data_IF_652246710158
#
_entry.id   IF_652246710158
#
_cell.length_a   1.000
_cell.length_b   1.000
_cell.length_c   1.000
_cell.angle_alpha   90.00
_cell.angle_beta   90.00
_cell.angle_gamma   90.00
#
_symmetry.space_group_name_H-M   'P 1'
#
loop_
_entity.id
_entity.type
_entity.pdbx_description
1 polymer ?
#
# COMPACT_ATOMS: atom_id res chain seq x y z
N UNK A 1 -15.53 18.69 -0.19
CA UNK A 1 -14.49 17.91 -0.69
C UNK A 1 -14.27 16.60 -0.01
N UNK A 2 -13.79 15.56 -0.57
CA UNK A 2 -14.14 14.62 -0.32
C UNK A 2 -12.62 13.75 -0.09
N UNK A 3 -12.00 13.21 0.58
CA UNK A 3 -10.61 12.97 0.37
C UNK A 3 -10.50 11.59 1.27
N UNK A 4 -9.88 10.58 0.40
CA UNK A 4 -9.23 9.40 0.41
C UNK A 4 -7.96 9.32 0.65
N UNK A 5 -7.61 8.98 2.11
CA UNK A 5 -6.25 8.68 2.21
C UNK A 5 -6.13 7.12 2.60
N UNK A 6 -4.84 6.83 1.92
CA UNK A 6 -4.45 5.38 1.59
C UNK A 6 -3.40 5.62 2.61
N UNK A 7 -3.40 5.05 3.75
CA UNK A 7 -1.73 4.43 3.91
C UNK A 7 -0.96 3.39 4.08
N UNK A 8 0.35 3.22 3.35
CA UNK A 8 0.89 1.66 2.97
C UNK A 8 2.55 1.88 3.71
N UNK A 9 2.74 1.00 4.03
CA UNK A 9 3.88 0.79 4.41
C UNK A 9 4.94 0.49 3.36
N UNK A 10 6.06 0.54 3.41
CA UNK A 10 7.22 1.05 2.08
C UNK A 10 7.34 -0.60 2.17
N UNK A 11 7.51 -1.58 3.36
CA UNK A 11 8.14 -3.16 3.09
C UNK A 11 6.47 -3.79 2.98
N UNK A 12 5.59 -3.09 3.01
CA UNK A 12 4.31 -3.59 1.49
C UNK A 12 4.53 -3.75 0.63
N UNK A 13 4.67 -2.00 -0.30
CA UNK A 13 4.96 -2.15 -1.65
C UNK A 13 6.63 -3.01 -2.21
N UNK A 14 7.37 -2.71 -1.17
CA UNK A 14 8.51 -3.68 -1.53
C UNK A 14 9.04 -4.54 -0.29
N UNK A 15 8.86 -5.68 -0.32
CA UNK A 15 9.11 -6.53 0.86
C UNK A 15 10.24 -6.67 0.63
N UNK A 16 11.04 -6.94 2.02
CA UNK A 16 13.00 -6.99 2.27
C UNK A 16 12.57 -8.63 2.61
N UNK A 17 11.55 -9.84 1.88
CA UNK A 17 11.92 -10.86 1.87
C UNK A 17 12.17 -11.33 0.46
N UNK A 18 12.67 -12.69 1.01
CA UNK A 18 13.03 -13.49 -0.55
C UNK A 18 13.29 -15.02 0.02
N UNK A 19 12.44 -16.22 -0.39
CA UNK A 19 12.76 -17.52 0.03
C UNK A 19 11.46 -17.68 0.56
N UNK A 20 11.65 -18.84 1.66
CA UNK A 20 10.58 -19.62 2.49
C UNK A 20 10.41 -18.34 3.83
N UNK A 21 9.12 -18.07 3.59
CA UNK A 21 8.25 -16.78 4.26
C UNK A 21 7.06 -17.08 4.50
N UNK A 22 6.94 -17.05 6.44
CA UNK A 22 5.55 -17.24 6.82
C UNK A 22 4.83 -15.78 6.33
N UNK A 23 3.57 -15.80 6.11
CA UNK A 23 2.96 -14.64 6.15
C UNK A 23 2.18 -15.32 6.89
N UNK A 24 1.76 -13.45 7.94
CA UNK A 24 0.86 -13.52 8.92
C UNK A 24 -0.37 -13.11 8.17
N UNK A 25 -1.56 -13.17 7.75
CA UNK A 25 -2.67 -12.13 8.17
C UNK A 25 -2.90 -11.75 9.02
N UNK A 26 -2.86 -10.09 9.17
CA UNK A 26 -2.97 -9.20 11.07
C UNK A 26 -4.68 -9.38 10.70
N UNK A 27 -5.50 -9.26 9.92
CA UNK A 27 -7.19 -9.44 9.80
C UNK A 27 -7.42 -10.55 10.12
N UNK A 28 -7.09 -11.88 9.88
CA UNK A 28 -8.01 -13.04 9.36
C UNK A 28 -7.24 -14.40 10.44
N UNK A 29 -6.30 -14.27 11.37
CA UNK A 29 -5.20 -14.94 12.01
C UNK A 29 -4.68 -16.32 11.19
N UNK A 30 -4.59 -15.94 10.10
CA UNK A 30 -4.52 -17.20 8.97
C UNK A 30 -2.72 -17.34 8.85
N UNK A 31 -2.34 -17.92 9.47
CA UNK A 31 -0.70 -18.01 8.91
C UNK A 31 -0.79 -18.97 8.09
N UNK A 32 0.12 -18.12 6.64
CA UNK A 32 0.45 -18.62 5.35
C UNK A 32 1.98 -18.81 5.22
N UNK A 33 2.55 -20.40 5.01
CA UNK A 33 3.73 -20.33 4.63
C UNK A 33 4.08 -20.66 3.26
N UNK A 34 4.83 -19.94 2.94
CA UNK A 34 4.99 -19.39 0.81
C UNK A 34 6.46 -19.04 0.84
N UNK A 35 6.89 -19.81 -0.66
CA UNK A 35 8.03 -19.27 -1.13
C UNK A 35 7.65 -18.16 -1.77
N UNK A 36 8.27 -16.93 -1.28
CA UNK A 36 8.51 -15.65 -2.10
C UNK A 36 9.65 -15.09 -2.23
N UNK A 37 9.73 -15.79 -3.91
CA UNK A 37 10.47 -15.13 -5.09
C UNK A 37 10.43 -14.01 -5.62
N UNK A 38 11.92 -13.56 -6.03
CA UNK A 38 11.71 -12.01 -6.39
C UNK A 38 10.86 -12.13 -7.53
N UNK A 39 10.27 -12.51 -8.53
CA UNK A 39 9.77 -12.59 -9.68
C UNK A 39 8.06 -12.63 -8.82
N UNK A 40 7.47 -13.41 -7.83
CA UNK A 40 6.19 -13.55 -7.35
C UNK A 40 6.35 -11.69 -6.36
N UNK A 41 7.67 -11.26 -5.98
CA UNK A 41 7.79 -9.48 -5.12
C UNK A 41 7.58 -9.22 -6.10
N UNK A 42 7.73 -8.74 -7.43
CA UNK A 42 8.19 -7.89 -8.47
C UNK A 42 6.53 -7.90 -9.04
N UNK A 43 6.05 -9.41 -9.06
CA UNK A 43 4.74 -9.34 -9.47
C UNK A 43 3.40 -8.91 -8.36
N UNK A 44 3.68 -8.54 -7.29
CA UNK A 44 2.93 -8.09 -5.85
C UNK A 44 3.43 -6.79 -6.45
N UNK A 45 4.30 -5.88 -6.38
CA UNK A 45 4.19 -4.94 -6.55
C UNK A 45 3.58 -4.43 -7.74
N UNK A 46 3.87 -4.91 -8.62
CA UNK A 46 3.10 -4.25 -10.08
C UNK A 46 1.28 -4.41 -9.68
N UNK A 47 1.25 -5.79 -9.04
CA UNK A 47 -0.08 -6.06 -8.78
C UNK A 47 -1.07 -4.28 -7.89
N UNK A 48 -0.23 -4.47 -6.70
CA UNK A 48 -0.27 -3.54 -5.80
C UNK A 48 -0.68 -1.63 -6.10
N UNK A 49 0.22 -1.40 -6.93
CA UNK A 49 0.68 -0.61 -7.82
C UNK A 49 -0.54 0.18 -8.70
N UNK A 50 -1.38 -1.07 -9.63
CA UNK A 50 -1.84 -1.28 -10.60
C UNK A 50 -3.30 -1.05 -9.47
N UNK A 51 -3.40 -1.58 -8.68
CA UNK A 51 -4.84 -1.35 -7.34
C UNK A 51 -4.74 -0.09 -6.96
N UNK A 52 -3.59 0.50 -6.84
CA UNK A 52 -3.56 1.86 -6.08
C UNK A 52 -3.98 2.91 -7.02
N UNK A 53 -3.51 3.22 -8.11
CA UNK A 53 -3.64 3.55 -9.34
C UNK A 53 -5.27 3.46 -9.93
N UNK A 54 -5.89 2.54 -9.92
CA UNK A 54 -6.95 2.19 -10.27
C UNK A 54 -8.30 2.65 -9.21
N UNK A 55 -7.89 2.58 -7.79
CA UNK A 55 -8.43 3.42 -6.90
C UNK A 55 -8.32 4.97 -7.07
N UNK A 56 -7.38 5.64 -7.62
CA UNK A 56 -6.65 6.92 -8.02
C UNK A 56 -7.97 7.53 -8.98
N UNK A 57 -7.40 6.76 -10.32
CA UNK A 57 -8.73 6.99 -10.95
C UNK A 57 -10.18 7.28 -10.35
N UNK A 58 -10.63 6.17 -10.45
CA UNK A 58 -11.91 6.21 -9.91
C UNK A 58 -12.06 7.58 -8.95
N UNK A 59 -11.61 7.75 -7.57
CA UNK A 59 -11.77 8.31 -6.91
C UNK A 59 -12.00 10.00 -7.32
N UNK A 60 -10.82 10.61 -7.98
CA UNK A 60 -10.65 11.64 -8.65
C UNK A 60 -11.83 11.63 -9.95
N UNK A 61 -12.58 11.04 -10.68
CA UNK A 61 -13.31 10.49 -11.42
C UNK A 61 -14.48 10.55 -10.61
N UNK A 62 -15.11 11.03 -9.13
CA UNK A 62 -16.19 11.19 -8.85
C UNK A 62 -15.81 12.70 -7.73
N UNK A 63 -14.98 13.16 -8.15
CA UNK A 63 -14.59 14.38 -8.01
C UNK A 63 -14.50 14.62 -6.69
N UNK A 64 -13.27 13.06 -6.04
CA UNK A 64 -12.58 13.39 -4.61
C UNK A 64 -11.34 12.77 -4.97
N UNK A 65 -10.47 13.73 -4.29
CA UNK A 65 -8.85 13.33 -3.99
C UNK A 65 -8.40 12.43 -3.38
N UNK A 66 -7.19 11.94 -4.03
CA UNK A 66 -6.67 10.43 -3.26
C UNK A 66 -5.42 10.33 -3.22
N UNK A 67 -5.11 10.54 -1.88
CA UNK A 67 -3.92 10.68 -1.36
C UNK A 67 -3.07 9.69 -0.58
N UNK A 68 -1.59 9.47 -1.28
CA UNK A 68 -1.14 7.58 -0.47
C UNK A 68 -0.44 8.49 0.62
N UNK A 69 0.01 8.06 1.41
CA UNK A 69 0.90 7.91 2.51
C UNK A 69 1.19 6.91 3.36
N UNK A 70 3.12 7.07 3.32
CA UNK A 70 3.44 5.98 3.88
C UNK A 70 3.88 6.18 4.87
N UNK A 71 4.09 4.74 5.84
CA UNK A 71 3.67 4.53 7.14
C UNK A 71 5.18 5.24 7.89
N UNK A 72 5.97 5.40 7.07
CA UNK A 72 7.83 6.17 7.93
C UNK A 72 7.92 7.30 7.11
N UNK A 73 6.35 7.94 6.88
CA UNK A 73 6.64 9.49 6.75
C UNK A 73 6.57 9.97 8.21
N UNK A 74 7.62 11.58 8.44
CA UNK A 74 7.42 12.07 9.38
C UNK A 74 6.09 12.33 9.85
N UNK A 75 5.21 12.21 11.01
CA UNK A 75 4.26 12.86 11.34
C UNK A 75 3.69 13.81 11.02
N UNK A 76 4.60 15.09 11.24
CA UNK A 76 3.86 16.17 10.79
C UNK A 76 3.82 16.43 9.28
N UNK A 77 4.58 15.52 8.27
CA UNK A 77 4.82 15.75 6.67
C UNK A 77 3.54 15.11 6.32
N UNK A 78 3.20 14.15 6.93
CA UNK A 78 2.48 12.86 6.60
C UNK A 78 0.36 13.73 7.00
N UNK A 79 0.61 14.60 7.72
CA UNK A 79 -0.70 15.25 8.28
C UNK A 79 -0.11 16.72 7.36
N UNK A 80 0.63 17.19 7.28
CA UNK A 80 0.50 18.32 6.16
C UNK A 80 0.37 18.13 4.95
N UNK A 81 0.54 16.67 4.32
CA UNK A 81 0.15 16.42 2.77
C UNK A 81 -1.32 15.57 2.64
N UNK A 82 -1.79 15.44 4.00
CA UNK A 82 -3.04 14.82 3.89
C UNK A 82 -4.29 16.62 4.17
N UNK A 83 -4.00 17.28 5.16
CA UNK A 83 -4.43 18.96 4.96
C UNK A 83 -4.34 19.72 4.31
N UNK A 84 -3.52 19.62 3.54
CA UNK A 84 -3.43 21.04 2.66
C UNK A 84 -3.44 20.20 1.14
N UNK A 85 -4.08 18.99 1.10
CA UNK A 85 -4.58 18.66 -0.16
C UNK A 85 -5.83 19.46 -0.84
#
# INVERSE_FOLDING_TARGET
DVLLVRVVAPAERDPPIAGDTLFDDPESDATKRSYFSEGLAASYRRRLDGHIEAVSQRTTGLGADHILVETDADYFDAFASVWLA
#
